data_IF_650043813998
#
_entry.id   IF_650043813998
#
_cell.length_a   1.000
_cell.length_b   1.000
_cell.length_c   1.000
_cell.angle_alpha   90.00
_cell.angle_beta   90.00
_cell.angle_gamma   90.00
#
_symmetry.space_group_name_H-M   'P 1'
#
loop_
_entity.id
_entity.type
_entity.pdbx_description
1 polymer ?
#
# COMPACT_ATOMS: atom_id res chain seq x y z
N UNK A 1 39.46 -27.00 1.20
CA UNK A 1 37.96 -26.22 0.36
C UNK A 1 37.51 -25.61 1.03
N UNK A 2 37.37 -24.54 1.11
CA UNK A 2 36.24 -23.26 1.82
C UNK A 2 35.21 -23.94 1.81
N UNK A 3 33.91 -24.60 2.43
CA UNK A 3 32.48 -24.33 1.73
C UNK A 3 31.91 -22.97 1.81
N UNK A 4 31.54 -22.96 0.74
CA UNK A 4 31.15 -21.48 0.01
C UNK A 4 30.02 -21.35 0.88
N UNK A 5 29.49 -21.04 2.10
CA UNK A 5 28.70 -20.77 2.69
C UNK A 5 27.29 -19.68 1.78
N UNK A 6 25.55 -20.51 1.84
CA UNK A 6 24.97 -19.93 1.71
C UNK A 6 25.12 -18.26 1.73
N UNK A 7 25.00 -17.28 0.80
CA UNK A 7 25.09 -15.98 1.20
C UNK A 7 24.21 -15.50 1.86
N UNK A 8 24.30 -14.94 2.71
CA UNK A 8 23.66 -13.65 3.54
C UNK A 8 23.12 -12.76 2.63
N UNK A 9 21.93 -12.78 2.65
CA UNK A 9 20.62 -11.78 2.56
C UNK A 9 19.91 -11.07 3.22
N UNK A 10 20.02 -9.30 3.03
CA UNK A 10 18.94 -8.88 3.94
C UNK A 10 18.27 -7.40 3.32
N UNK A 11 17.12 -7.36 4.27
CA UNK A 11 16.13 -6.08 3.43
C UNK A 11 16.98 -5.21 4.23
N UNK A 12 17.11 -4.20 3.07
CA UNK A 12 17.87 -2.77 3.28
C UNK A 12 16.90 -1.23 3.19
N UNK A 13 15.63 -2.18 2.44
CA UNK A 13 14.57 -0.96 2.44
C UNK A 13 13.15 -1.75 2.17
N UNK A 14 12.09 -0.57 3.25
CA UNK A 14 10.55 -0.74 2.62
C UNK A 14 9.83 -0.47 2.39
N UNK A 15 8.76 -0.03 1.37
CA UNK A 15 7.87 0.62 0.98
C UNK A 15 6.51 0.28 0.83
N UNK A 16 5.29 0.74 1.41
CA UNK A 16 4.32 0.19 0.85
C UNK A 16 3.21 1.25 0.83
N UNK A 17 1.80 0.61 -0.42
CA UNK A 17 1.21 2.23 -0.81
C UNK A 17 -0.62 1.11 -0.08
N UNK A 18 -0.63 1.36 0.57
CA UNK A 18 -2.08 0.44 1.25
C UNK A 18 -3.34 1.46 1.57
N UNK A 19 -4.16 0.82 2.33
CA UNK A 19 -5.41 1.19 2.23
C UNK A 19 -5.54 1.73 3.67
N UNK A 20 -4.58 1.58 4.39
CA UNK A 20 -4.54 2.34 5.97
C UNK A 20 -3.21 3.59 5.68
N UNK A 21 -2.63 3.92 4.89
CA UNK A 21 -1.55 5.23 4.57
C UNK A 21 -0.87 4.81 3.37
N UNK A 22 -0.33 6.08 2.47
CA UNK A 22 0.66 5.32 1.85
C UNK A 22 2.26 5.82 3.01
N UNK A 23 2.77 4.69 2.64
CA UNK A 23 4.17 4.74 2.97
C UNK A 23 4.57 3.31 4.39
N UNK A 24 5.19 2.49 4.53
CA UNK A 24 5.58 1.73 5.37
C UNK A 24 5.34 1.84 7.15
N UNK A 25 6.20 2.93 7.15
CA UNK A 25 5.67 3.48 8.98
C UNK A 25 4.26 3.42 8.94
N UNK A 26 3.73 4.81 8.00
CA UNK A 26 2.16 5.12 8.97
C UNK A 26 1.07 3.96 8.93
N UNK A 27 1.32 3.23 7.96
CA UNK A 27 0.91 1.80 7.49
C UNK A 27 0.55 0.69 8.74
N UNK A 28 2.22 0.49 8.93
CA UNK A 28 2.31 -0.48 10.47
C UNK A 28 1.86 0.22 11.64
N UNK A 29 1.85 1.92 11.94
CA UNK A 29 1.27 2.30 12.85
C UNK A 29 -0.03 1.82 13.05
N UNK A 30 -1.11 2.36 11.64
CA UNK A 30 -2.17 2.26 11.63
C UNK A 30 -2.67 1.10 12.03
N UNK A 31 -1.80 -0.12 11.96
CA UNK A 31 -2.05 -1.40 11.94
C UNK A 31 -2.23 -1.98 12.90
N UNK A 32 -1.21 -1.78 13.72
CA UNK A 32 -0.70 -1.42 15.80
C UNK A 32 -1.79 -0.98 16.28
N UNK A 33 -2.38 -0.33 15.72
CA UNK A 33 -3.65 0.48 16.40
C UNK A 33 -4.75 0.10 16.42
N UNK A 34 -4.96 -1.49 15.16
CA UNK A 34 -6.15 -2.00 14.84
C UNK A 34 -7.34 -0.74 13.68
N UNK A 35 -6.46 0.09 13.42
CA UNK A 35 -7.15 0.62 12.77
C UNK A 35 -7.59 -0.39 11.23
N UNK A 36 -8.97 0.43 10.51
CA UNK A 36 -9.23 -0.32 9.52
C UNK A 36 -9.59 0.41 8.54
N UNK A 37 -8.71 -0.39 7.12
CA UNK A 37 -8.46 0.95 5.76
C UNK A 37 -10.07 0.64 4.77
N UNK A 38 -10.69 -0.20 5.86
CA UNK A 38 -12.36 -0.86 4.60
C UNK A 38 -13.10 0.52 5.22
N UNK A 39 -13.80 1.01 3.92
CA UNK A 39 -14.69 1.97 3.67
C UNK A 39 -16.09 1.56 2.53
N UNK A 40 -16.71 2.69 2.49
CA UNK A 40 -17.73 2.25 1.57
C UNK A 40 -16.82 2.71 0.22
N UNK A 41 -17.16 1.89 -1.00
CA UNK A 41 -16.51 2.30 -2.36
C UNK A 41 -16.83 3.83 -3.03
N UNK A 42 -15.65 4.45 -3.16
CA UNK A 42 -16.01 5.85 -3.70
C UNK A 42 -15.64 6.24 -5.11
N UNK A 43 -14.18 5.19 -5.40
CA UNK A 43 -14.19 5.25 -6.91
C UNK A 43 -14.98 4.96 -8.44
N UNK A 44 -16.17 3.97 -8.20
CA UNK A 44 -16.89 4.09 -8.95
C UNK A 44 -18.37 3.78 -8.07
N UNK A 45 -19.32 3.65 -9.28
CA UNK A 45 -20.94 3.15 -8.63
C UNK A 45 -21.17 2.03 -8.44
N UNK A 46 -21.41 1.57 -7.08
CA UNK A 46 -21.51 0.12 -6.47
C UNK A 46 -22.62 -0.50 -6.48
N UNK A 47 -23.54 0.24 -7.18
CA UNK A 47 -25.28 -0.01 -6.58
C UNK A 47 -25.86 -1.21 -7.47
N UNK A 48 -25.24 -1.56 -8.34
CA UNK A 48 -25.69 -2.94 -9.15
C UNK A 48 -24.99 -4.04 -8.57
N UNK A 49 -24.13 -4.29 -7.39
CA UNK A 49 -23.17 -4.82 -6.58
C UNK A 49 -23.75 -5.77 -5.63
N UNK A 50 -23.76 -6.99 -5.38
CA UNK A 50 -24.22 -7.36 -3.73
C UNK A 50 -23.23 -7.15 -3.03
N UNK A 51 -21.88 -6.10 -3.39
CA UNK A 51 -20.77 -5.54 -2.05
C UNK A 51 -20.65 -4.25 -2.35
N UNK A 52 -20.76 -3.30 -1.27
CA UNK A 52 -20.44 -1.97 -1.37
C UNK A 52 -19.16 -1.34 -0.47
N UNK A 53 -17.99 -2.06 0.15
CA UNK A 53 -17.27 -1.96 0.62
C UNK A 53 -15.83 -2.69 -0.08
N UNK A 54 -14.74 -1.40 0.00
CA UNK A 54 -13.97 -1.92 -0.24
C UNK A 54 -12.65 -1.33 0.44
N UNK A 55 -11.07 -1.47 0.58
CA UNK A 55 -10.02 -1.04 1.15
C UNK A 55 -9.42 0.01 -0.08
N UNK A 56 -9.65 1.23 0.00
CA UNK A 56 -9.51 1.87 -1.21
C UNK A 56 -8.02 2.96 -0.37
N UNK A 57 -6.99 3.40 -1.53
CA UNK A 57 -6.08 3.78 -0.99
C UNK A 57 -6.57 5.38 -1.12
N UNK A 58 -6.31 6.87 -0.11
CA UNK A 58 -7.37 7.71 0.14
C UNK A 58 -6.21 8.89 -0.30
N UNK A 59 -4.94 8.25 0.26
CA UNK A 59 -4.03 9.10 -0.12
C UNK A 59 -2.71 9.69 -1.06
N UNK A 60 -2.89 8.59 -1.55
CA UNK A 60 -2.24 8.33 -2.59
C UNK A 60 -2.42 9.49 -4.28
N UNK A 61 -0.85 10.25 -4.16
CA UNK A 61 -0.76 10.94 -4.99
C UNK A 61 0.00 10.77 -5.98
N UNK A 62 0.08 10.37 -7.21
CA UNK A 62 1.16 10.17 -7.97
C UNK A 62 2.16 10.99 -8.82
N UNK A 63 1.94 12.44 -8.81
CA UNK A 63 2.78 13.61 -8.85
C UNK A 63 3.57 13.63 -7.75
N UNK A 64 3.68 12.66 -6.74
CA UNK A 64 4.46 13.09 -5.73
C UNK A 64 6.07 12.32 -5.98
N UNK A 65 5.35 11.36 -6.71
CA UNK A 65 6.75 10.06 -7.22
C UNK A 65 6.71 10.09 -8.76
N UNK A 66 6.45 10.78 -9.73
CA UNK A 66 5.98 10.43 -10.85
C UNK A 66 5.87 11.85 -11.67
N UNK A 67 6.83 11.58 -12.57
CA UNK A 67 7.05 12.84 -13.72
C UNK A 67 5.61 13.00 -14.26
N UNK A 68 4.59 14.20 -14.58
CA UNK A 68 3.24 14.32 -14.97
C UNK A 68 3.23 13.39 -16.40
N UNK A 69 4.31 13.53 -17.11
CA UNK A 69 4.70 12.75 -18.53
C UNK A 69 4.03 10.86 -18.53
N UNK A 70 4.34 10.64 -17.71
CA UNK A 70 4.30 9.22 -17.28
C UNK A 70 2.85 8.61 -16.25
N UNK A 71 1.96 9.62 -15.71
CA UNK A 71 0.86 9.67 -14.66
C UNK A 71 0.13 9.26 -15.11
N UNK A 72 -0.38 9.16 -17.04
CA UNK A 72 -1.57 8.78 -17.25
C UNK A 72 -1.13 8.36 -19.11
#
# INVERSE_FOLDING_TARGET
MREMGKRRVVVTGVGAVTPLATGAEQSWQAMCQGKSGVARITKFDSSGFGIHIAAEVKDFHPEDFLDKKKIR
#
